data_IF_983149414664
#
_entry.id   IF_983149414664
#
_cell.length_a   1.000
_cell.length_b   1.000
_cell.length_c   1.000
_cell.angle_alpha   90.00
_cell.angle_beta   90.00
_cell.angle_gamma   90.00
#
_symmetry.space_group_name_H-M   'P 1'
#
loop_
_entity.id
_entity.type
_entity.pdbx_description
1 polymer ?
#
# COMPACT_ATOMS: atom_id res chain seq x y z
N UNK A 1 -1.05 18.95 7.52
CA UNK A 1 -0.30 17.66 8.24
C UNK A 1 -0.35 16.04 7.90
N UNK A 2 0.55 15.04 8.27
CA UNK A 2 0.28 14.19 7.30
C UNK A 2 -0.13 12.84 8.20
N UNK A 3 -0.78 13.45 9.28
CA UNK A 3 -1.45 12.33 10.29
C UNK A 3 -2.90 11.97 9.41
N UNK A 4 -3.81 12.85 8.61
CA UNK A 4 -5.06 12.65 8.04
C UNK A 4 -5.64 11.77 6.56
N UNK A 5 -4.30 11.43 6.52
CA UNK A 5 -4.69 10.28 5.05
C UNK A 5 -4.52 8.86 4.89
N UNK A 6 -5.44 8.64 4.33
CA UNK A 6 -5.89 6.82 3.98
C UNK A 6 -4.76 6.44 3.24
N UNK A 7 -3.80 5.02 3.21
CA UNK A 7 -3.61 4.70 3.15
C UNK A 7 -3.35 3.30 2.20
N UNK A 8 -3.05 2.26 1.04
CA UNK A 8 -3.26 1.47 0.19
C UNK A 8 -2.08 0.63 0.38
N UNK A 9 -1.68 -0.61 1.01
CA UNK A 9 -0.34 -1.08 0.09
C UNK A 9 -1.02 -2.35 -0.30
N UNK A 10 -0.51 -2.41 -1.61
CA UNK A 10 -0.87 -3.48 -2.35
C UNK A 10 0.41 -4.07 -3.24
N UNK A 11 0.20 -5.40 -3.90
CA UNK A 11 0.84 -5.89 -4.96
C UNK A 11 0.06 -6.62 -5.83
N UNK A 12 0.21 -6.13 -6.85
CA UNK A 12 0.09 -6.39 -8.09
C UNK A 12 0.53 -7.46 -9.21
N UNK A 13 0.40 -8.78 -9.23
CA UNK A 13 0.78 -10.05 -10.37
C UNK A 13 -0.47 -10.67 -10.69
N UNK A 14 -0.22 -11.62 -11.60
CA UNK A 14 -0.83 -12.11 -12.26
C UNK A 14 -2.41 -12.07 -12.42
N UNK A 15 -2.69 -10.55 -12.68
CA UNK A 15 -4.41 -10.10 -11.73
C UNK A 15 -4.34 -10.15 -10.82
N UNK A 16 -3.95 -10.75 -9.67
CA UNK A 16 -4.06 -10.59 -8.35
C UNK A 16 -3.78 -9.80 -7.83
N UNK A 17 -4.48 -9.50 -6.71
CA UNK A 17 -4.24 -8.02 -6.01
C UNK A 17 -3.91 -8.62 -4.40
N UNK A 18 -2.62 -7.93 -3.58
CA UNK A 18 -2.56 -8.58 -2.03
C UNK A 18 -3.21 -7.27 -1.57
N UNK A 19 -3.38 -7.29 -0.72
CA UNK A 19 -3.90 -5.97 0.22
C UNK A 19 -3.05 -6.37 1.40
N UNK A 20 -2.03 -5.51 2.08
CA UNK A 20 -1.18 -5.40 2.89
C UNK A 20 -1.53 -4.33 4.44
N UNK A 21 -1.93 -5.86 5.53
CA UNK A 21 -1.92 -4.74 7.10
C UNK A 21 -1.17 -4.60 7.62
N UNK A 22 -0.98 -4.24 9.24
CA UNK A 22 -0.32 -3.50 9.92
C UNK A 22 0.77 -3.94 10.01
N UNK A 23 1.59 -5.18 9.39
CA UNK A 23 2.77 -5.73 9.53
C UNK A 23 3.59 -5.44 8.39
N UNK A 24 5.07 -5.67 8.68
CA UNK A 24 6.14 -5.57 7.22
C UNK A 24 6.14 -4.29 6.71
N UNK A 25 5.37 -3.87 5.47
CA UNK A 25 5.31 -2.69 5.19
C UNK A 25 4.49 -1.63 5.78
N UNK A 26 2.94 -2.62 6.32
CA UNK A 26 1.98 -1.48 7.09
C UNK A 26 2.65 -1.14 8.21
N UNK A 27 3.79 -1.53 8.54
CA UNK A 27 4.37 -1.25 10.29
C UNK A 27 4.65 0.13 10.17
N UNK A 28 5.39 0.53 8.84
CA UNK A 28 5.84 2.22 9.17
C UNK A 28 4.40 3.07 8.87
N UNK A 29 3.51 2.39 7.61
CA UNK A 29 2.39 3.70 7.68
C UNK A 29 1.34 3.59 8.73
N UNK A 30 0.92 2.44 9.31
CA UNK A 30 -0.61 2.60 10.18
C UNK A 30 0.04 2.46 11.42
N UNK A 31 1.26 2.33 12.06
CA UNK A 31 2.01 1.85 13.27
C UNK A 31 2.45 3.18 13.40
N UNK A 32 3.55 3.25 12.99
CA UNK A 32 5.00 4.71 12.78
C UNK A 32 3.87 6.33 12.62
N UNK A 33 3.51 6.49 10.80
CA UNK A 33 3.06 7.72 10.91
C UNK A 33 1.44 7.41 11.09
N UNK A 34 0.88 6.64 11.58
CA UNK A 34 -0.34 6.44 12.54
C UNK A 34 -1.56 7.19 11.26
N UNK A 35 -1.30 6.17 10.29
CA UNK A 35 -2.15 7.07 8.66
C UNK A 35 -3.52 5.60 8.65
N UNK A 36 -4.46 6.18 8.57
CA UNK A 36 -5.51 5.03 8.26
C UNK A 36 -5.75 4.10 6.99
N UNK A 37 -5.56 2.32 7.51
CA UNK A 37 -5.68 1.70 6.52
C UNK A 37 -6.92 1.91 5.42
N UNK A 38 -7.08 1.58 4.67
CA UNK A 38 -8.87 1.33 3.94
C UNK A 38 -9.57 0.54 4.97
N UNK A 39 -10.67 0.87 4.45
CA UNK A 39 -11.44 0.06 5.75
C UNK A 39 -11.88 -1.79 5.86
N UNK A 40 -11.70 -1.97 4.88
CA UNK A 40 -11.75 -3.22 4.67
C UNK A 40 -10.35 -3.62 5.29
N UNK A 41 -9.27 -3.26 5.08
CA UNK A 41 -8.33 -3.78 6.01
C UNK A 41 -8.33 -3.35 7.20
N UNK A 42 -8.85 -2.28 7.84
CA UNK A 42 -8.71 -2.45 8.94
C UNK A 42 -9.91 -3.02 9.69
N UNK A 43 -10.68 -3.62 9.18
CA UNK A 43 -11.80 -4.81 9.45
C UNK A 43 -11.24 -5.96 9.79
N UNK A 44 -10.49 -6.30 8.92
CA UNK A 44 -9.33 -7.59 9.17
C UNK A 44 -8.46 -7.32 9.78
N UNK A 45 -7.56 -5.95 10.17
CA UNK A 45 -6.71 -6.05 11.39
C UNK A 45 -7.79 -6.11 12.67
N UNK A 46 -8.71 -5.22 12.87
CA UNK A 46 -9.12 -5.56 13.96
C UNK A 46 -10.01 -7.03 14.67
N UNK A 47 -9.65 -7.79 13.83
CA UNK A 47 -10.41 -9.90 14.25
C UNK A 47 -9.20 -9.80 15.16
N UNK A 48 -8.10 -9.29 14.68
CA UNK A 48 -6.80 -9.99 15.49
C UNK A 48 -5.96 -8.76 16.60
N UNK A 49 -5.78 -9.72 17.59
CA UNK A 49 -4.24 -9.20 18.65
C UNK A 49 -3.23 -7.98 17.62
N UNK A 50 -3.49 -6.50 18.39
CA UNK A 50 -2.12 -6.17 18.03
C UNK A 50 -0.88 -6.98 18.13
N UNK A 51 -0.24 -7.17 16.99
CA UNK A 51 0.86 -7.72 16.56
C UNK A 51 1.07 -9.04 16.30
N UNK A 52 -0.31 -9.61 15.76
CA UNK A 52 -0.48 -10.78 15.47
C UNK A 52 -0.65 -11.16 13.62
N UNK A 53 -1.75 -12.27 13.62
CA UNK A 53 -0.80 -13.10 12.19
C UNK A 53 -1.38 -12.36 10.94
N UNK A 54 -2.05 -11.59 10.98
CA UNK A 54 -2.47 -10.64 9.37
C UNK A 54 -1.79 -10.18 8.96
N UNK A 55 -0.51 -10.59 7.83
CA UNK A 55 0.09 -9.77 6.81
C UNK A 55 -0.96 -9.06 5.48
N UNK A 56 -1.25 -9.97 5.14
CA UNK A 56 -2.24 -9.69 3.99
C UNK A 56 -3.77 -10.79 3.82
N UNK A 57 -4.43 -9.84 2.77
CA UNK A 57 -5.43 -10.58 2.41
C UNK A 57 -5.95 -10.70 0.52
N UNK A 58 -6.38 -11.47 0.04
CA UNK A 58 -6.55 -11.61 -1.70
C UNK A 58 -7.56 -10.68 -1.78
N UNK A 59 -7.59 -9.99 -2.62
CA UNK A 59 -8.31 -9.33 -3.57
C UNK A 59 -8.33 -9.32 -5.31
N UNK A 60 -8.61 -8.76 -6.12
CA UNK A 60 -8.91 -8.70 -7.81
C UNK A 60 -9.20 -7.71 -8.30
N UNK A 61 -9.06 -7.63 -9.17
CA UNK A 61 -9.27 -6.15 -10.03
C UNK A 61 -10.60 -5.83 -10.07
N UNK A 62 -11.29 -6.70 -10.12
CA UNK A 62 -13.06 -6.00 -10.01
C UNK A 62 -13.72 -5.52 -9.07
N UNK A 63 -12.97 -5.89 -7.40
CA UNK A 63 -13.06 -5.31 -5.90
C UNK A 63 -12.32 -4.16 -5.48
N UNK A 64 -11.24 -3.57 -6.86
CA UNK A 64 -10.08 -2.47 -6.16
C UNK A 64 -11.14 -1.05 -5.85
N UNK A 65 -12.43 -1.07 -5.77
CA UNK A 65 -13.00 0.07 -4.88
C UNK A 65 -13.00 -0.38 -3.17
N UNK A 66 -12.44 -1.34 -3.03
CA UNK A 66 -12.42 -1.58 -1.63
C UNK A 66 -11.42 -1.34 -0.95
N UNK A 67 -10.16 -0.52 -1.64
CA UNK A 67 -8.95 0.44 -1.77
C UNK A 67 -8.70 1.39 -1.79
N UNK A 68 -10.18 2.22 -1.87
CA UNK A 68 -10.21 3.74 -1.94
C UNK A 68 -9.55 4.14 -0.85
N UNK A 69 -8.41 5.32 -1.29
CA UNK A 69 -7.47 5.67 -0.30
C UNK A 69 -6.84 7.01 -1.04
N UNK A 70 -6.12 7.56 -0.20
CA UNK A 70 -5.69 9.20 -0.71
C UNK A 70 -4.46 8.80 -1.37
N UNK A 71 -3.72 8.06 -1.25
CA UNK A 71 -2.65 7.67 -0.91
C UNK A 71 -2.44 6.03 -1.38
N UNK A 72 -1.42 5.27 -2.59
CA UNK A 72 -1.41 3.95 -2.99
C UNK A 72 -0.36 3.47 -2.93
N UNK A 73 0.07 2.77 -2.28
CA UNK A 73 1.79 2.25 -2.38
C UNK A 73 1.74 0.73 -2.97
N UNK A 74 2.26 0.65 -4.67
CA UNK A 74 2.71 -0.83 -5.24
C UNK A 74 3.74 -1.23 -4.81
N UNK A 75 3.92 -2.27 -4.34
CA UNK A 75 5.23 -2.81 -4.21
C UNK A 75 5.79 -3.63 -4.78
N UNK A 76 6.64 -3.73 -5.80
CA UNK A 76 7.20 -4.50 -6.91
C UNK A 76 8.93 -5.14 -6.76
N UNK A 77 9.37 -5.78 -7.47
CA UNK A 77 10.52 -6.86 -7.14
C UNK A 77 10.96 -5.92 -8.22
N UNK A 78 10.74 -4.98 -9.12
CA UNK A 78 11.73 -4.25 -9.87
C UNK A 78 10.89 -3.85 -10.81
N UNK A 79 11.70 -2.24 -11.49
CA UNK A 79 10.98 -1.60 -11.93
C UNK A 79 10.32 -1.63 -13.47
N UNK A 80 10.41 -2.89 -13.97
CA UNK A 80 10.24 -3.78 -14.75
C UNK A 80 9.13 -3.84 -14.80
N UNK A 81 8.89 -5.02 -13.58
CA UNK A 81 7.42 -5.24 -13.43
C UNK A 81 6.43 -4.46 -12.80
N UNK A 82 6.93 -3.04 -12.09
CA UNK A 82 6.09 -1.84 -11.58
C UNK A 82 5.63 -1.30 -12.92
N UNK A 83 6.31 -1.27 -14.39
CA UNK A 83 5.75 -0.40 -15.27
C UNK A 83 4.59 -1.98 -16.11
N UNK A 84 5.36 -2.45 -15.90
CA UNK A 84 3.97 -3.68 -16.60
C UNK A 84 3.00 -3.71 -15.93
N UNK A 85 3.17 -3.96 -14.55
CA UNK A 85 1.79 -4.13 -13.50
C UNK A 85 0.85 -2.55 -13.37
N UNK A 86 1.86 -1.39 -13.92
CA UNK A 86 0.97 -0.09 -13.83
C UNK A 86 0.47 0.23 -15.47
N UNK A 87 0.88 -0.41 -16.27
CA UNK A 87 0.76 -0.95 -17.48
C UNK A 87 -0.86 -1.04 -17.81
N UNK A 88 -0.98 -2.45 -16.99
CA UNK A 88 -2.32 -3.84 -16.95
C UNK A 88 -3.44 -2.78 -16.31
N UNK A 89 -2.89 -2.14 -15.08
CA UNK A 89 -3.73 -1.89 -14.09
C UNK A 89 -4.43 -0.31 -15.09
N UNK A 90 -3.65 0.07 -15.95
CA UNK A 90 -4.35 1.70 -16.31
C UNK A 90 -5.36 0.97 -17.39
N UNK A 91 -5.48 -0.29 -17.72
CA UNK A 91 -6.56 -1.04 -18.82
C UNK A 91 -8.23 -1.07 -17.97
N UNK A 92 -7.59 -1.14 -16.58
CA UNK A 92 -9.02 -1.82 -15.33
C UNK A 92 -9.80 -0.32 -15.41
N UNK A 93 -10.98 -0.31 -15.36
CA UNK A 93 -11.78 0.72 -15.09
C UNK A 93 -11.60 1.03 -13.26
N UNK A 94 -11.79 0.22 -12.54
CA UNK A 94 -11.59 0.54 -11.45
C UNK A 94 -10.46 1.22 -11.10
N UNK A 95 -9.18 0.80 -11.28
CA UNK A 95 -8.25 1.20 -10.97
C UNK A 95 -8.29 2.67 -11.65
N UNK A 96 -8.69 3.19 -12.63
CA UNK A 96 -8.81 4.35 -13.41
C UNK A 96 -9.79 5.35 -12.27
N UNK A 97 -10.59 4.77 -11.75
CA UNK A 97 -11.40 5.18 -10.62
C UNK A 97 -10.94 5.28 -9.03
N UNK A 98 -10.15 5.23 -8.63
CA UNK A 98 -9.52 5.22 -7.40
C UNK A 98 -9.14 6.61 -7.09
N UNK A 99 -9.07 7.24 -5.70
CA UNK A 99 -9.18 8.78 -5.94
C UNK A 99 -7.37 8.84 -5.71
N UNK A 100 -7.07 8.17 -5.10
CA UNK A 100 -5.28 8.42 -5.11
C UNK A 100 -4.61 7.75 -6.46
N UNK A 101 -5.11 7.27 -7.81
CA UNK A 101 -4.78 7.19 -9.14
C UNK A 101 -5.10 8.49 -9.39
N UNK A 102 -6.75 8.75 -9.56
CA UNK A 102 -7.00 10.20 -9.77
C UNK A 102 -5.77 11.45 -9.62
N UNK A 103 -5.49 11.88 -8.52
CA UNK A 103 -4.72 12.46 -7.90
C UNK A 103 -3.24 12.36 -8.34
N UNK A 104 -2.74 11.06 -8.75
CA UNK A 104 -1.41 11.04 -9.15
C UNK A 104 -0.73 10.55 -7.78
N UNK A 105 -1.78 9.93 -7.04
CA UNK A 105 -1.07 9.57 -5.20
C UNK A 105 -0.39 7.94 -5.40
N UNK A 106 -0.06 7.54 -6.46
CA UNK A 106 0.56 6.09 -6.47
C UNK A 106 1.92 5.88 -6.70
N UNK A 107 2.68 5.39 -5.82
CA UNK A 107 4.11 5.17 -5.44
C UNK A 107 4.07 3.57 -5.54
N UNK A 108 5.68 3.38 -6.15
CA UNK A 108 6.16 2.46 -6.33
C UNK A 108 7.21 1.84 -5.05
N UNK A 109 7.26 0.77 -4.46
CA UNK A 109 8.21 0.58 -3.33
C UNK A 109 8.71 -0.58 -3.68
N UNK A 110 9.91 -0.76 -3.14
CA UNK A 110 10.85 -1.51 -3.72
C UNK A 110 10.43 -3.52 -2.88
N UNK A 111 10.25 -4.12 -3.38
CA UNK A 111 10.01 -5.55 -2.15
C UNK A 111 11.15 -5.91 -1.05
N UNK A 112 12.26 -5.93 -1.59
CA UNK A 112 13.50 -6.63 -0.66
C UNK A 112 13.46 -5.52 0.49
N UNK A 113 13.39 -4.34 0.26
CA UNK A 113 13.51 -3.14 1.20
C UNK A 113 12.21 -3.13 1.95
N UNK A 114 10.98 -2.92 1.44
CA UNK A 114 9.93 -3.03 2.36
C UNK A 114 9.40 -4.23 3.34
N UNK A 115 9.53 -5.52 2.76
CA UNK A 115 9.51 -6.61 3.13
C UNK A 115 10.60 -6.95 4.20
N UNK A 116 11.19 -6.44 4.49
CA UNK A 116 12.32 -6.60 5.32
C UNK A 116 12.08 -6.05 6.63
N UNK A 117 11.75 -6.61 7.90
CA UNK A 117 11.39 -6.42 8.72
C UNK A 117 12.48 -6.14 10.48
N UNK A 118 13.27 -5.36 10.05
CA UNK A 118 14.36 -5.27 11.00
C UNK A 118 13.95 -3.58 11.45
N UNK A 119 14.69 -3.47 13.11
CA UNK A 119 14.71 -2.21 13.45
C UNK A 119 15.83 -1.10 12.20
N UNK A 120 16.74 -1.80 11.52
CA UNK A 120 17.10 -0.42 11.07
C UNK A 120 16.52 -0.42 9.31
N UNK A 121 16.00 -1.44 9.18
CA UNK A 121 15.09 -1.36 7.87
C UNK A 121 13.87 -0.47 8.19
N UNK A 122 13.13 -0.35 9.52
CA UNK A 122 12.09 0.36 9.74
C UNK A 122 12.30 1.95 9.36
N UNK A 123 13.08 2.10 10.20
CA UNK A 123 14.16 3.62 10.26
C UNK A 123 14.30 4.30 8.31
N UNK A 124 14.87 3.73 8.01
CA UNK A 124 14.84 3.49 6.15
C UNK A 124 13.75 3.66 5.51
N UNK A 125 12.94 2.94 5.86
CA UNK A 125 11.63 2.58 5.37
C UNK A 125 10.41 4.14 5.97
N UNK A 126 11.05 4.31 7.23
CA UNK A 126 10.00 5.59 7.66
C UNK A 126 10.35 7.44 6.70
N UNK A 127 11.37 7.45 6.69
CA UNK A 127 12.54 8.49 6.36
C UNK A 127 11.58 8.38 4.20
N UNK A 128 12.26 7.19 3.65
CA UNK A 128 11.04 7.21 2.31
C UNK A 128 9.36 7.44 2.23
N UNK A 129 8.95 6.96 3.79
CA UNK A 129 7.43 7.02 3.72
C UNK A 129 7.35 8.25 3.50
N UNK A 130 8.15 9.73 4.36
CA UNK A 130 7.67 10.86 4.45
C UNK A 130 8.00 11.42 3.35
N UNK A 131 9.02 10.69 2.82
CA UNK A 131 9.45 11.72 1.46
C UNK A 131 8.51 11.47 0.35
N UNK A 132 7.92 10.20 0.69
CA UNK A 132 6.96 10.10 -0.75
C UNK A 132 5.48 11.13 -0.70
N UNK A 133 5.08 10.68 0.36
CA UNK A 133 3.86 11.56 1.01
C UNK A 133 3.59 13.35 1.33
N UNK A 134 5.18 13.34 0.75
CA UNK A 134 5.21 14.96 1.30
C UNK A 134 5.58 15.50 -0.48
N UNK A 135 5.89 14.37 -1.07
CA UNK A 135 6.27 15.05 -2.53
C UNK A 135 4.77 14.64 -3.54
N UNK A 136 3.59 14.02 -3.37
CA UNK A 136 2.27 14.10 -3.45
C UNK A 136 1.64 14.90 -3.08
N UNK A 137 0.73 16.35 -3.81
CA UNK A 137 0.19 17.66 -4.05
C UNK A 137 -1.16 17.43 -4.54
#
# INVERSE_FOLDING_TARGET
>A
MIGEGTVGLLTFVDHKVKLYGARNIGHVFYRSLNLSPPDKIRREIDKHLPGTIFNWMSATTANLSDCDTDYLFLVTKSEEWARDSIKELQQIEGWRSLPAVKYGNVHVLDWDKWMMYSPRSIESQLNEAVSLLMAAK
#
